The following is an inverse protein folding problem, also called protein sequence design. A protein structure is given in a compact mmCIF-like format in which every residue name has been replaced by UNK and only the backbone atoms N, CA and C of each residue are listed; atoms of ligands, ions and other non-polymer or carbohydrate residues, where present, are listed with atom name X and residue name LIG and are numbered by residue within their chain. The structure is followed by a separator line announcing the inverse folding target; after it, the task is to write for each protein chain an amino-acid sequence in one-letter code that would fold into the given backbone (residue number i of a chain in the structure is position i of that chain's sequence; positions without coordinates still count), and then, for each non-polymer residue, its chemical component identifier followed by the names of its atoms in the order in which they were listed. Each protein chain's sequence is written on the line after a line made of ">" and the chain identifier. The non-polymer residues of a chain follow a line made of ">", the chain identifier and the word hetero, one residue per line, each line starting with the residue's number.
data_IF_266939115022
#
_entry.id   IF_266939115022
#
_cell.length_a   1.000
_cell.length_b   1.000
_cell.length_c   1.000
_cell.angle_alpha   90.00
_cell.angle_beta   90.00
_cell.angle_gamma   90.00
#
_symmetry.space_group_name_H-M   'P 1'
#
loop_
_entity.id
_entity.type
_entity.pdbx_description
1 polymer ?
#
# COMPACT_ATOMS: atom_id res chain seq x y z
N UNK A 1 -2.01 17.94 -26.06
CA UNK A 1 -3.02 16.77 -26.17
C UNK A 1 -4.07 16.40 -25.50
N UNK A 2 -4.97 15.79 -26.13
CA UNK A 2 -6.18 15.43 -25.08
C UNK A 2 -5.60 14.17 -24.61
N UNK A 3 -5.41 13.94 -23.37
CA UNK A 3 -5.48 12.78 -22.61
C UNK A 3 -6.93 12.37 -22.25
N UNK A 4 -6.82 11.36 -22.77
CA UNK A 4 -8.57 10.08 -22.90
C UNK A 4 -7.80 9.75 -21.55
N UNK A 5 -8.69 10.08 -20.20
CA UNK A 5 -8.77 9.67 -19.21
C UNK A 5 -9.00 8.06 -19.27
N UNK A 6 -8.56 7.10 -18.14
CA UNK A 6 -8.42 5.93 -18.16
C UNK A 6 -9.78 5.53 -17.83
N UNK A 7 -11.01 4.88 -18.06
CA UNK A 7 -12.00 5.24 -17.95
C UNK A 7 -12.14 3.69 -16.44
N UNK A 8 -11.51 3.66 -15.68
CA UNK A 8 -11.34 3.04 -14.44
C UNK A 8 -12.91 2.17 -14.14
N UNK A 9 -13.68 2.58 -14.39
CA UNK A 9 -15.47 1.95 -14.61
C UNK A 9 -15.54 1.00 -15.43
N UNK A 10 -15.03 1.02 -16.45
CA UNK A 10 -15.17 0.20 -17.73
C UNK A 10 -14.26 -1.36 -17.31
N UNK A 11 -13.14 -0.99 -16.67
CA UNK A 11 -12.12 -2.01 -16.32
C UNK A 11 -12.84 -3.79 -15.43
N UNK A 12 -12.90 -4.99 -15.80
CA UNK A 12 -12.95 -6.23 -15.12
C UNK A 12 -12.54 -5.86 -13.10
N UNK A 13 -12.90 -6.59 -12.43
CA UNK A 13 -12.11 -6.37 -10.65
C UNK A 13 -10.88 -6.46 -11.32
N UNK A 14 -10.39 -7.83 -11.79
CA UNK A 14 -9.20 -8.50 -12.15
C UNK A 14 -8.49 -7.58 -13.18
N UNK A 15 -8.71 -6.39 -13.82
CA UNK A 15 -7.84 -5.19 -14.48
C UNK A 15 -7.79 -4.49 -13.67
N UNK A 16 -9.06 -3.95 -12.64
CA UNK A 16 -8.36 -2.80 -11.68
C UNK A 16 -7.27 -3.47 -10.75
N UNK A 17 -7.69 -4.51 -10.61
CA UNK A 17 -6.09 -4.95 -9.64
C UNK A 17 -5.19 -5.13 -10.17
N UNK A 18 -5.03 -5.28 -10.94
CA UNK A 18 -3.63 -5.34 -12.13
C UNK A 18 -3.28 -4.18 -11.93
N UNK A 19 -4.10 -2.73 -12.70
CA UNK A 19 -4.05 -1.87 -12.41
C UNK A 19 -3.32 -1.35 -11.19
N UNK A 20 -3.80 -1.34 -9.90
CA UNK A 20 -3.68 -1.22 -8.79
C UNK A 20 -1.93 -1.48 -8.76
N UNK A 21 -1.82 -3.03 -8.71
CA UNK A 21 -0.37 -3.45 -8.37
C UNK A 21 0.87 -2.51 -9.18
N UNK A 22 0.55 -2.33 -10.95
CA UNK A 22 1.01 -1.31 -11.42
C UNK A 22 1.53 0.38 -10.96
N UNK A 23 0.21 0.36 -10.73
CA UNK A 23 0.72 1.85 -10.11
C UNK A 23 1.10 1.83 -8.50
N UNK A 24 0.96 0.82 -7.56
CA UNK A 24 1.60 0.83 -6.47
C UNK A 24 3.36 0.85 -6.80
N UNK A 25 3.39 -0.37 -7.99
CA UNK A 25 5.26 -0.75 -7.89
C UNK A 25 5.91 0.86 -8.79
N UNK A 26 4.92 1.68 -9.55
CA UNK A 26 5.57 2.50 -9.36
C UNK A 26 5.58 3.81 -9.06
N UNK A 27 4.94 3.98 -7.92
CA UNK A 27 4.99 5.07 -6.92
C UNK A 27 6.33 4.59 -5.98
N UNK A 28 6.63 2.85 -5.63
CA UNK A 28 7.74 2.33 -4.53
C UNK A 28 8.76 2.69 -5.79
N UNK A 29 9.16 2.92 -6.83
CA UNK A 29 10.01 3.11 -7.36
C UNK A 29 10.60 4.57 -7.14
N UNK A 30 10.04 5.31 -6.64
CA UNK A 30 10.37 6.72 -6.64
C UNK A 30 9.00 7.17 -4.76
N UNK A 31 9.99 6.25 -3.75
CA UNK A 31 9.52 6.85 -2.69
C UNK A 31 9.50 8.46 -1.85
N UNK A 32 10.17 9.13 -2.69
CA UNK A 32 10.78 10.63 -2.07
C UNK A 32 9.21 11.49 -3.33
N UNK A 33 8.76 10.89 -4.47
CA UNK A 33 7.59 11.63 -4.73
C UNK A 33 6.47 11.43 -3.59
N UNK A 34 6.00 10.71 -2.65
CA UNK A 34 5.10 10.57 -1.51
C UNK A 34 5.77 11.06 -0.29
N UNK A 35 6.22 12.16 -0.22
CA UNK A 35 6.76 12.45 1.38
C UNK A 35 6.12 12.01 2.23
N UNK A 36 6.37 11.76 3.40
CA UNK A 36 5.36 11.73 4.75
C UNK A 36 6.05 13.04 5.45
N UNK A 37 4.59 12.96 6.52
CA UNK A 37 4.78 14.45 7.31
C UNK A 37 5.96 13.71 8.66
N UNK A 38 6.35 14.75 9.42
CA UNK A 38 6.59 14.55 10.26
C UNK A 38 6.48 13.41 11.39
N UNK A 39 4.92 13.58 11.80
CA UNK A 39 4.13 12.58 12.38
C UNK A 39 3.90 11.43 11.98
N UNK A 40 3.59 11.21 10.85
CA UNK A 40 3.68 10.08 10.32
C UNK A 40 5.24 8.90 10.14
N UNK A 41 6.18 9.86 10.19
CA UNK A 41 7.59 9.25 10.21
C UNK A 41 7.88 8.40 11.71
N UNK A 42 7.63 9.20 12.35
CA UNK A 42 7.67 8.75 14.07
C UNK A 42 6.95 8.04 14.32
N UNK A 43 5.41 7.82 14.45
CA UNK A 43 4.76 6.55 14.66
C UNK A 43 5.22 5.23 13.58
N UNK A 44 5.83 5.46 12.31
CA UNK A 44 6.20 4.41 11.74
C UNK A 44 7.46 3.81 12.57
N UNK A 45 8.22 4.24 12.81
CA UNK A 45 9.55 4.08 13.55
C UNK A 45 9.43 3.43 15.00
N UNK A 46 8.47 4.20 15.32
CA UNK A 46 7.70 3.57 16.54
C UNK A 46 7.18 1.88 16.78
N UNK A 47 6.16 2.21 15.46
CA UNK A 47 6.04 0.51 15.11
C UNK A 47 6.61 -0.40 14.97
N UNK A 48 7.90 0.36 13.85
CA UNK A 48 9.05 -1.04 13.87
C UNK A 48 10.13 -1.34 14.98
N UNK A 49 10.05 -0.08 16.16
CA UNK A 49 10.46 -0.48 17.46
C UNK A 49 9.92 -1.76 18.09
N UNK A 50 8.69 -1.40 18.04
CA UNK A 50 7.58 -2.21 19.00
C UNK A 50 7.86 -3.75 18.15
N UNK A 51 7.58 -3.68 16.61
CA UNK A 51 7.72 -5.18 15.79
C UNK A 51 9.06 -6.14 15.84
N UNK A 52 10.18 -5.10 16.26
CA UNK A 52 11.73 -5.95 16.51
C UNK A 52 11.78 -6.23 17.86
N UNK A 53 10.69 -5.67 19.05
CA UNK A 53 10.87 -6.34 20.70
C UNK A 53 9.56 -7.49 20.65
N UNK A 54 8.58 -7.08 20.21
CA UNK A 54 7.75 -7.66 20.51
C UNK A 54 7.75 -9.28 19.65
N UNK A 55 8.18 -9.32 18.50
CA UNK A 55 8.48 -9.79 16.96
C UNK A 55 7.04 -9.71 16.46
N UNK A 56 6.60 -10.87 15.37
CA UNK A 56 5.48 -10.68 14.52
C UNK A 56 4.12 -10.87 15.31
N UNK A 57 4.18 -9.66 15.71
CA UNK A 57 2.28 -8.96 16.47
C UNK A 57 1.29 -9.33 15.22
N UNK A 58 1.01 -10.45 14.67
CA UNK A 58 0.18 -10.40 13.62
C UNK A 58 -0.93 -11.77 13.37
N UNK A 59 -1.86 -11.53 12.90
CA UNK A 59 -3.12 -12.18 13.06
C UNK A 59 -2.29 -12.82 11.75
N UNK A 60 -2.23 -14.62 11.86
CA UNK A 60 -2.79 -15.55 10.68
C UNK A 60 -3.98 -14.78 9.36
N UNK A 61 -3.50 -14.98 8.23
CA UNK A 61 -4.27 -14.64 7.08
C UNK A 61 -5.72 -15.36 6.89
N UNK A 62 -5.61 -17.09 7.96
CA UNK A 62 -6.64 -17.31 7.61
C UNK A 62 -7.46 -17.06 8.60
N UNK A 63 -6.54 -16.94 10.31
CA UNK A 63 -7.94 -16.20 11.23
C UNK A 63 -8.27 -15.24 10.67
N UNK A 64 -7.45 -14.38 9.81
CA UNK A 64 -8.21 -12.83 9.64
C UNK A 64 -9.65 -13.02 8.36
N UNK A 65 -9.58 -14.21 7.61
CA UNK A 65 -10.69 -14.47 6.69
C UNK A 65 -11.87 -15.37 7.36
N UNK A 66 -11.35 -15.75 8.40
CA UNK A 66 -12.03 -16.72 9.28
C UNK A 66 -13.58 -15.68 10.28
N UNK A 67 -12.89 -14.50 10.23
CA UNK A 67 -13.53 -13.57 10.92
C UNK A 67 -14.55 -13.10 10.06
#
# INVERSE_FOLDING_TARGET
>A
MSTRGLDIAALTPEQRLSLLEQLWNSLAATPEAIPLTEAQRVELDQRLDDLEREGPVGIPWDEVLSR
#
